data_IF_517499172928
#
_entry.id   IF_517499172928
#
_cell.length_a   1.000
_cell.length_b   1.000
_cell.length_c   1.000
_cell.angle_alpha   90.00
_cell.angle_beta   90.00
_cell.angle_gamma   90.00
#
_symmetry.space_group_name_H-M   'P 1'
#
loop_
_entity.id
_entity.type
_entity.pdbx_description
1 polymer ?
#
# COMPACT_ATOMS: atom_id res chain seq x y z
N UNK A 1 22.69 6.51 2.60
CA UNK A 1 22.23 6.00 1.45
C UNK A 1 20.17 5.34 1.82
N UNK A 2 19.80 4.80 0.89
CA UNK A 2 18.73 4.16 0.81
C UNK A 2 18.67 2.84 0.01
N UNK A 3 17.91 2.12 0.35
CA UNK A 3 17.40 0.84 -0.81
C UNK A 3 16.49 1.12 -1.24
N UNK A 4 15.60 0.48 -2.14
CA UNK A 4 14.73 0.64 -3.40
C UNK A 4 13.89 -0.48 -3.88
N UNK A 5 12.73 -1.36 -3.47
CA UNK A 5 12.17 -2.29 -3.55
C UNK A 5 10.65 -1.39 -5.36
N UNK A 6 11.50 -2.27 -6.04
CA UNK A 6 10.81 -1.80 -7.56
C UNK A 6 9.80 -2.93 -7.32
N UNK A 7 8.36 -2.40 -7.43
CA UNK A 7 7.51 -3.47 -7.55
C UNK A 7 6.39 -2.62 -8.44
N UNK A 8 5.02 -3.24 -9.63
CA UNK A 8 4.32 -2.24 -10.31
C UNK A 8 2.66 -2.25 -9.94
N UNK A 9 2.49 -1.95 -9.47
CA UNK A 9 0.69 -2.05 -8.59
C UNK A 9 -0.04 -2.95 -10.26
N UNK A 10 -1.24 -3.17 -10.01
CA UNK A 10 -1.53 -3.38 -11.00
C UNK A 10 -2.26 -2.23 -11.94
N UNK A 11 -2.11 -2.18 -13.39
CA UNK A 11 -2.86 -0.86 -14.26
C UNK A 11 -4.38 -1.63 -14.03
N UNK A 12 -5.18 -0.68 -13.98
CA UNK A 12 -6.56 -0.45 -13.97
C UNK A 12 -6.98 0.59 -14.53
N UNK A 13 -6.19 1.27 -15.37
CA UNK A 13 -6.33 2.33 -16.38
C UNK A 13 -5.75 2.05 -17.46
N UNK A 14 -7.29 2.49 -18.68
CA UNK A 14 -7.12 2.23 -20.61
C UNK A 14 -7.60 1.26 -20.30
N UNK A 15 -6.76 0.99 -22.09
CA UNK A 15 -6.66 -0.50 -22.93
C UNK A 15 -6.31 -1.55 -22.26
N UNK A 16 -5.21 -1.57 -21.50
CA UNK A 16 -4.63 -2.77 -20.60
C UNK A 16 -5.42 -2.92 -18.97
N UNK A 17 -6.55 -2.36 -18.85
CA UNK A 17 -7.32 -2.33 -17.57
C UNK A 17 -8.24 -4.24 -18.20
N UNK A 18 -8.25 -5.35 -17.10
CA UNK A 18 -8.37 -6.38 -17.13
C UNK A 18 -9.96 -6.69 -17.20
N UNK A 19 -10.63 -7.05 -18.39
CA UNK A 19 -12.09 -6.35 -18.17
C UNK A 19 -12.98 -6.98 -17.49
N UNK A 20 -12.57 -8.42 -16.28
CA UNK A 20 -13.58 -8.99 -15.65
C UNK A 20 -12.44 -8.57 -14.67
N UNK A 21 -11.91 -7.58 -13.94
CA UNK A 21 -11.51 -7.18 -12.76
C UNK A 21 -12.56 -7.17 -12.07
N UNK A 22 -12.52 -7.55 -10.61
CA UNK A 22 -13.31 -7.52 -9.64
C UNK A 22 -12.21 -6.92 -7.84
N UNK A 23 -13.39 -5.80 -7.21
CA UNK A 23 -12.33 -5.96 -5.87
C UNK A 23 -11.62 -6.89 -5.27
N UNK A 24 -12.31 -7.90 -5.58
CA UNK A 24 -11.57 -9.34 -5.01
C UNK A 24 -10.44 -9.56 -5.37
N UNK A 25 -10.17 -9.62 -6.88
CA UNK A 25 -9.34 -9.83 -7.63
C UNK A 25 -8.10 -8.98 -7.68
N UNK A 26 -8.73 -7.41 -7.45
CA UNK A 26 -7.78 -6.37 -6.91
C UNK A 26 -6.76 -6.49 -5.63
N UNK A 27 -7.57 -6.91 -4.26
CA UNK A 27 -7.66 -6.99 -3.40
C UNK A 27 -6.38 -8.69 -3.00
N UNK A 28 -6.57 -9.51 -3.75
CA UNK A 28 -5.61 -10.84 -4.24
C UNK A 28 -4.19 -10.21 -4.48
N UNK A 29 -4.19 -9.21 -5.78
CA UNK A 29 -2.76 -9.46 -6.63
C UNK A 29 -2.31 -8.35 -5.49
N UNK A 30 -2.98 -7.32 -4.67
CA UNK A 30 -2.27 -6.16 -3.68
C UNK A 30 -1.93 -7.19 -2.74
N UNK A 31 -2.54 -7.61 -1.79
CA UNK A 31 -2.27 -8.57 -0.74
C UNK A 31 -1.04 -9.53 -1.14
N UNK A 32 -1.28 -10.11 -2.24
CA UNK A 32 0.03 -10.85 -3.07
C UNK A 32 1.21 -9.68 -3.27
N UNK A 33 0.99 -9.26 -3.20
CA UNK A 33 2.59 -7.97 -3.60
C UNK A 33 2.97 -7.16 -2.65
N UNK A 34 2.50 -7.21 -1.61
CA UNK A 34 2.42 -6.55 -0.14
C UNK A 34 3.21 -7.54 1.10
N UNK A 35 2.62 -8.41 0.58
CA UNK A 35 3.39 -9.65 1.60
C UNK A 35 5.17 -9.74 0.98
N UNK A 36 5.21 -10.07 -0.76
CA UNK A 36 6.54 -10.21 -0.64
C UNK A 36 7.44 -9.38 -1.16
N UNK A 37 6.61 -7.77 -1.05
CA UNK A 37 7.68 -6.46 -0.39
C UNK A 37 7.73 -6.43 0.96
N UNK A 38 7.13 -6.95 1.97
CA UNK A 38 7.28 -7.09 3.43
C UNK A 38 8.40 -8.23 3.54
N UNK A 39 7.97 -9.10 2.95
CA UNK A 39 9.05 -10.11 3.25
C UNK A 39 10.11 -9.77 2.90
N UNK A 40 10.38 -9.50 1.35
CA UNK A 40 11.71 -9.22 1.10
C UNK A 40 12.74 -7.99 1.88
N UNK A 41 11.84 -7.42 2.33
CA UNK A 41 12.60 -5.74 3.12
C UNK A 41 13.17 -6.26 4.66
N UNK A 42 12.10 -7.37 5.09
CA UNK A 42 12.70 -8.14 6.46
C UNK A 42 13.62 -9.23 6.04
N UNK A 43 13.41 -9.61 5.05
CA UNK A 43 15.11 -10.55 4.91
C UNK A 43 16.42 -9.95 4.21
N UNK A 44 15.90 -8.77 3.91
CA UNK A 44 17.54 -7.51 3.58
C UNK A 44 17.39 -6.91 5.13
N UNK A 45 16.75 -7.31 6.18
CA UNK A 45 17.21 -6.27 7.22
C UNK A 45 16.99 -5.39 7.10
N UNK A 46 16.01 -4.41 6.38
CA UNK A 46 15.45 -3.46 6.80
C UNK A 46 14.41 -3.28 8.06
N UNK A 47 15.45 -2.16 8.92
CA UNK A 47 14.01 -2.08 10.18
C UNK A 47 13.45 -0.64 9.80
N UNK A 48 13.44 0.61 8.83
CA UNK A 48 12.52 1.44 8.44
C UNK A 48 11.95 1.48 6.83
N UNK A 49 10.65 1.13 6.69
CA UNK A 49 10.02 0.78 5.69
C UNK A 49 9.00 2.20 5.22
N UNK A 50 9.26 2.75 4.30
CA UNK A 50 8.83 3.96 3.44
C UNK A 50 7.53 3.62 2.28
N UNK A 51 6.21 3.32 3.08
CA UNK A 51 5.33 2.94 1.69
C UNK A 51 4.52 4.17 1.19
N UNK A 52 3.45 3.90 0.80
CA UNK A 52 2.79 4.66 0.18
C UNK A 52 1.44 4.63 -0.76
N UNK A 53 0.69 5.10 -1.62
CA UNK A 53 -0.60 4.68 -1.59
C UNK A 53 -0.55 3.99 -3.22
N UNK A 54 0.12 2.85 -3.02
CA UNK A 54 0.26 2.39 -4.11
C UNK A 54 -0.61 2.07 -5.37
N UNK A 55 -0.09 2.42 -6.53
CA UNK A 55 -1.11 2.21 -7.84
C UNK A 55 -2.32 3.29 -7.48
N UNK A 56 -2.57 3.83 -6.44
CA UNK A 56 -3.69 4.96 -6.52
C UNK A 56 -3.66 6.40 -7.41
N UNK A 57 -2.81 6.42 -8.08
CA UNK A 57 -2.52 7.84 -9.25
C UNK A 57 -3.05 7.27 -10.42
N UNK A 58 -2.17 7.14 -11.36
CA UNK A 58 -2.04 6.80 -13.07
C UNK A 58 -2.78 5.38 -13.32
N UNK A 59 -2.64 4.30 -11.73
CA UNK A 59 -3.03 3.01 -12.19
C UNK A 59 -4.32 3.17 -11.46
N UNK A 60 -4.79 3.95 -11.20
CA UNK A 60 -6.18 3.80 -11.13
C UNK A 60 -7.20 2.76 -9.72
N UNK A 61 -6.06 2.73 -9.18
CA UNK A 61 -6.44 1.32 -7.64
C UNK A 61 -7.20 2.01 -6.97
N UNK A 62 -8.06 1.45 -6.45
CA UNK A 62 -8.76 2.25 -5.60
C UNK A 62 -8.84 2.02 -3.74
N UNK A 63 -8.23 3.80 -3.60
CA UNK A 63 -7.40 3.49 -2.13
C UNK A 63 -7.94 2.40 -1.49
N UNK A 64 -9.23 2.63 -0.68
CA UNK A 64 -9.65 2.12 0.38
C UNK A 64 -9.08 -0.02 -0.25
N UNK A 65 -9.46 -0.40 -1.04
CA UNK A 65 -8.79 -1.77 -1.00
C UNK A 65 -7.42 -1.92 -1.04
N UNK A 66 -6.29 -0.90 -1.15
CA UNK A 66 -4.99 -0.61 -1.40
C UNK A 66 -4.41 -0.71 0.10
N UNK A 67 -5.27 0.72 0.95
CA UNK A 67 -5.27 0.71 2.08
C UNK A 67 -5.38 -0.37 3.36
N UNK A 68 -6.90 -1.00 3.00
CA UNK A 68 -7.02 -2.45 3.40
C UNK A 68 -6.18 -3.37 3.88
N UNK A 69 -5.69 -4.18 2.05
CA UNK A 69 -4.88 -4.70 2.18
C UNK A 69 -3.36 -4.50 2.66
N UNK A 70 -3.00 -3.10 3.11
CA UNK A 70 -1.57 -2.87 3.37
C UNK A 70 -1.30 -3.11 4.95
N UNK A 71 -2.93 -2.77 5.25
CA UNK A 71 -3.14 -2.68 6.82
C UNK A 71 -3.44 -4.65 7.15
N UNK A 72 -3.97 -5.35 6.61
CA UNK A 72 -3.61 -6.55 6.86
C UNK A 72 -2.36 -7.36 6.60
N UNK A 73 -2.01 -6.59 5.14
CA UNK A 73 -0.18 -6.90 5.55
C UNK A 73 0.32 -6.19 6.27
N UNK A 74 0.82 -5.25 6.92
CA UNK A 74 1.10 -4.54 8.12
C UNK A 74 0.87 -5.55 9.44
N UNK A 75 -0.17 -5.87 9.67
CA UNK A 75 -0.66 -6.58 10.85
C UNK A 75 0.26 -8.04 10.95
N UNK A 76 0.36 -8.72 9.95
CA UNK A 76 1.50 -10.33 10.19
C UNK A 76 2.88 -9.82 10.03
N UNK A 77 3.06 -8.73 9.47
CA UNK A 77 4.73 -8.22 9.47
C UNK A 77 5.34 -7.12 10.40
N UNK A 78 4.32 -6.19 11.29
CA UNK A 78 4.92 -5.26 11.54
C UNK A 78 5.97 -5.60 13.26
N UNK A 79 5.89 -6.78 13.63
CA UNK A 79 7.25 -6.99 14.30
C UNK A 79 8.58 -7.06 13.37
N UNK A 80 9.00 -7.33 12.23
CA UNK A 80 10.11 -7.55 12.00
C UNK A 80 10.76 -6.32 11.30
N UNK A 81 10.24 -4.60 11.77
CA UNK A 81 10.64 -3.46 11.22
C UNK A 81 10.01 -2.69 12.70
N UNK A 82 11.07 -1.50 12.96
CA UNK A 82 11.45 -0.63 13.95
C UNK A 82 10.03 0.57 13.84
N UNK A 83 10.01 0.68 12.05
CA UNK A 83 8.69 1.84 11.99
C UNK A 83 8.32 1.42 10.46
N UNK A 84 7.01 1.60 9.85
CA UNK A 84 6.20 1.65 8.66
C UNK A 84 6.26 3.07 8.75
N UNK A 85 6.07 3.28 7.71
CA UNK A 85 5.34 5.00 7.18
C UNK A 85 4.75 4.63 5.80
N UNK A 86 3.48 5.19 5.99
CA UNK A 86 2.97 5.88 4.53
C UNK A 86 3.17 6.75 4.17
N UNK A 87 4.27 7.15 3.38
CA UNK A 87 4.28 8.91 2.79
C UNK A 87 3.15 8.78 1.71
N UNK A 88 2.39 9.83 1.96
CA UNK A 88 1.37 9.38 1.31
C UNK A 88 0.86 11.37 0.96
N UNK A 89 1.57 11.62 -0.15
CA UNK A 89 1.29 13.12 -1.05
C UNK A 89 -0.06 13.84 -1.09
N UNK A 90 -0.19 15.21 -0.04
CA UNK A 90 -1.27 15.67 0.36
C UNK A 90 -0.92 16.64 0.63
N UNK A 91 -2.19 17.69 0.03
CA UNK A 91 -1.99 19.10 0.58
C UNK A 91 -2.97 19.71 2.05
N UNK A 92 -1.83 20.38 2.64
CA UNK A 92 -2.54 20.24 4.11
C UNK A 92 -4.14 21.28 4.22
N UNK A 93 -4.16 21.91 3.65
CA UNK A 93 -5.69 22.80 3.63
C UNK A 93 -6.33 21.90 2.73
N UNK A 94 -6.23 21.12 2.19
CA UNK A 94 -7.54 20.15 0.74
C UNK A 94 -6.74 18.98 1.00
N UNK A 95 -6.62 17.77 2.42
CA UNK A 95 -6.18 16.68 2.01
C UNK A 95 -6.76 16.19 0.53
N UNK A 96 -5.72 15.11 0.13
CA UNK A 96 -6.18 14.17 -1.02
C UNK A 96 -6.92 13.08 -0.37
N UNK A 97 -8.00 12.57 -1.62
CA UNK A 97 -8.40 11.51 -1.15
C UNK A 97 -8.11 10.26 -1.05
N UNK A 98 -6.76 9.88 -1.71
CA UNK A 98 -5.84 9.00 -1.05
C UNK A 98 -5.44 8.78 0.84
N UNK A 99 -4.99 10.46 1.02
CA UNK A 99 -4.43 10.65 2.29
C UNK A 99 -5.79 10.31 3.18
N UNK A 100 -6.81 10.97 3.00
CA UNK A 100 -7.83 10.54 3.75
C UNK A 100 -7.96 8.76 4.20
N UNK A 101 -8.07 8.41 2.87
CA UNK A 101 -8.77 7.06 3.22
C UNK A 101 -7.05 6.15 3.81
N UNK A 102 -6.12 6.50 3.89
CA UNK A 102 -5.20 5.88 4.27
C UNK A 102 -5.07 5.84 5.66
N UNK A 103 -4.99 7.19 6.39
CA UNK A 103 -5.31 8.01 7.60
C UNK A 103 -6.49 7.30 8.31
N UNK A 104 -7.46 6.77 7.83
CA UNK A 104 -8.54 6.46 8.22
C UNK A 104 -8.37 4.94 8.37
N UNK A 105 -8.09 4.24 7.39
CA UNK A 105 -7.65 2.66 7.66
C UNK A 105 -6.69 2.80 8.87
N UNK A 106 -5.36 3.29 8.53
CA UNK A 106 -3.97 3.02 9.43
C UNK A 106 -4.49 2.70 10.68
N UNK A 107 -4.90 4.46 11.47
CA UNK A 107 -5.52 4.79 12.51
C UNK A 107 -6.33 4.02 13.08
N UNK A 108 -7.00 3.63 12.04
CA UNK A 108 -8.25 2.05 12.83
C UNK A 108 -7.61 1.28 13.22
N UNK A 109 -6.90 0.62 12.12
CA UNK A 109 -6.05 -0.43 12.20
C UNK A 109 -4.73 -0.74 12.94
N UNK A 110 -4.52 0.49 13.65
CA UNK A 110 -3.47 0.35 14.68
C UNK A 110 -3.49 1.61 15.50
N UNK A 111 -4.09 1.62 16.40
CA UNK A 111 -4.44 2.37 17.65
C UNK A 111 -3.12 2.26 18.45
N UNK A 112 -3.05 3.79 19.16
CA UNK A 112 -2.26 3.51 19.75
C UNK A 112 -2.35 3.30 21.07
#
# INVERSE_FOLDING_TARGET
SVDVITCAAPNLWGFWAPHDITEQKIAAVHRSRAERILQLAASEGAEVLILGAFGCGAFHNPPEIVAATWAEAVKAYRQQFETIEFAIVSNKDRPSHNYSVFHRIMTNAFPD
#
